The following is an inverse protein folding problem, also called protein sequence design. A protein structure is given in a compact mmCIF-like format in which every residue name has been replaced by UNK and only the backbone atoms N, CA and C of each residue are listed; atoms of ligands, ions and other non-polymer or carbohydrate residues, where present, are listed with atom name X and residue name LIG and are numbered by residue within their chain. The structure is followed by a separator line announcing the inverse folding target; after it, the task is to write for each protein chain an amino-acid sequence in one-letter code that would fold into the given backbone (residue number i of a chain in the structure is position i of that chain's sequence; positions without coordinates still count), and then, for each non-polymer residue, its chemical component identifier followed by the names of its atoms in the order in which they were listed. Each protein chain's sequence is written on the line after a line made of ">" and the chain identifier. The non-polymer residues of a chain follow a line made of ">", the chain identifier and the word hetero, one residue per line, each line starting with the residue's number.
data_IF_252649058016
#
_entry.id   IF_252649058016
#
_cell.length_a   1.000
_cell.length_b   1.000
_cell.length_c   1.000
_cell.angle_alpha   90.00
_cell.angle_beta   90.00
_cell.angle_gamma   90.00
#
_symmetry.space_group_name_H-M   'P 1'
#
loop_
_entity.id
_entity.type
_entity.pdbx_description
1 polymer ?
#
# COMPACT_ATOMS: atom_id res chain seq x y z
N UNK A 1 -11.41 2.28 2.63
CA UNK A 1 -10.76 3.22 3.49
C UNK A 1 -10.78 4.30 3.88
N UNK A 2 -10.55 4.90 5.12
CA UNK A 2 -10.84 6.02 5.82
C UNK A 2 -9.44 7.03 4.82
N UNK A 3 -9.68 8.21 4.17
CA UNK A 3 -9.05 8.96 3.89
C UNK A 3 -7.62 9.05 4.30
N UNK A 4 -7.90 9.38 6.03
CA UNK A 4 -6.88 9.79 6.87
C UNK A 4 -6.10 8.56 7.13
N UNK A 5 -6.02 7.23 7.09
CA UNK A 5 -5.59 5.72 7.40
C UNK A 5 -4.83 5.91 6.75
N UNK A 6 -5.19 6.02 4.68
CA UNK A 6 -4.74 5.40 3.67
C UNK A 6 -3.55 6.70 3.86
N UNK A 7 -3.43 7.89 4.12
CA UNK A 7 -2.26 9.34 3.72
C UNK A 7 -1.23 9.05 4.90
N UNK A 8 -1.62 8.53 6.07
CA UNK A 8 -1.00 7.92 7.44
C UNK A 8 0.19 6.86 7.06
N UNK A 9 -0.40 5.76 6.28
CA UNK A 9 -0.08 4.55 5.60
C UNK A 9 0.59 4.92 4.49
N UNK A 10 1.29 5.82 4.09
CA UNK A 10 1.53 6.37 2.56
C UNK A 10 2.81 6.99 3.23
N UNK A 11 2.53 7.90 4.47
CA UNK A 11 3.39 8.91 4.72
C UNK A 11 4.77 7.60 6.02
N UNK A 12 3.79 6.59 7.16
CA UNK A 12 4.98 5.38 7.52
C UNK A 12 5.97 4.85 6.62
N UNK A 13 4.99 3.45 5.77
CA UNK A 13 5.48 2.81 4.84
C UNK A 13 6.07 3.28 4.01
N UNK A 14 6.12 4.08 3.59
CA UNK A 14 6.35 4.87 1.97
C UNK A 14 6.82 3.98 0.76
N UNK A 15 5.53 3.48 0.35
CA UNK A 15 5.50 2.44 -0.22
C UNK A 15 5.72 3.04 -1.97
N UNK A 16 6.14 2.19 -2.75
CA UNK A 16 6.21 2.54 -4.31
C UNK A 16 4.75 2.93 -4.66
N UNK A 17 4.88 4.22 -5.19
CA UNK A 17 3.40 4.73 -6.17
C UNK A 17 3.52 4.99 -7.44
N UNK A 18 2.70 4.21 -8.23
CA UNK A 18 2.97 4.50 -9.71
C UNK A 18 1.38 4.38 -10.05
N UNK A 19 1.28 5.31 -11.59
CA UNK A 19 -0.04 5.16 -12.13
C UNK A 19 0.55 4.78 -13.95
N UNK A 20 -0.62 3.34 -13.56
CA UNK A 20 -0.41 3.03 -14.80
C UNK A 20 -0.86 3.80 -16.65
N UNK A 21 0.06 4.55 -17.23
CA UNK A 21 -0.88 5.27 -17.90
C UNK A 21 -0.83 4.54 -19.44
N UNK A 22 -1.13 5.08 -20.34
CA UNK A 22 -1.65 4.61 -21.53
C UNK A 22 -0.61 5.19 -22.85
N UNK A 23 0.27 4.42 -23.68
CA UNK A 23 0.98 4.43 -24.00
C UNK A 23 0.49 4.85 -26.23
N UNK A 24 1.22 5.74 -26.48
CA UNK A 24 1.08 5.84 -28.21
C UNK A 24 -0.81 6.37 -28.61
N UNK A 25 -1.36 5.72 -29.35
CA UNK A 25 -2.43 6.23 -29.13
C UNK A 25 -3.49 6.81 -28.15
N UNK A 26 -3.07 6.38 -27.21
CA UNK A 26 -3.83 6.56 -25.89
C UNK A 26 -2.45 6.99 -24.46
N UNK A 27 -2.03 7.91 -25.12
CA UNK A 27 -1.11 9.02 -24.24
C UNK A 27 -1.74 9.74 -24.01
N UNK A 28 -1.85 9.51 -22.46
CA UNK A 28 -2.31 10.67 -21.33
C UNK A 28 -3.52 9.97 -20.53
N UNK A 29 -3.89 8.96 -20.96
CA UNK A 29 -5.17 7.71 -20.11
C UNK A 29 -4.56 7.66 -19.12
N UNK A 30 -5.11 7.22 -18.10
CA UNK A 30 -4.92 6.77 -16.99
C UNK A 30 -5.46 5.62 -16.43
N UNK A 31 -4.63 4.20 -16.23
CA UNK A 31 -5.81 3.31 -16.43
C UNK A 31 -5.76 2.35 -15.22
N UNK A 32 -4.72 2.80 -14.34
CA UNK A 32 -4.87 2.39 -12.83
C UNK A 32 -3.82 2.63 -11.96
N UNK A 33 -4.14 3.01 -10.66
CA UNK A 33 -2.71 3.34 -9.73
C UNK A 33 -2.78 1.81 -8.93
N UNK A 34 -0.99 2.17 -8.65
CA UNK A 34 -0.55 0.91 -8.60
C UNK A 34 -0.16 1.26 -7.07
N UNK A 35 -0.18 0.77 -5.93
CA UNK A 35 0.94 0.92 -5.01
C UNK A 35 1.39 -0.46 -4.64
N UNK A 36 2.58 -0.55 -4.47
CA UNK A 36 3.21 -1.80 -3.48
C UNK A 36 3.92 -1.06 -2.01
N UNK A 37 3.03 -2.35 -1.29
CA UNK A 37 3.25 -1.61 -0.19
C UNK A 37 4.43 -2.91 0.61
N UNK A 38 5.26 -2.17 1.04
CA UNK A 38 6.63 -3.32 1.81
C UNK A 38 6.26 -4.49 2.75
N UNK A 39 6.63 -5.19 2.62
CA UNK A 39 6.62 -6.50 3.35
C UNK A 39 6.96 -5.91 5.33
N UNK A 40 6.44 -6.34 5.56
CA UNK A 40 6.14 -5.70 6.96
C UNK A 40 7.35 -6.82 7.84
N UNK A 41 7.58 -7.76 7.21
CA UNK A 41 9.15 -8.54 7.76
C UNK A 41 10.24 -7.53 7.43
N UNK A 42 10.01 -6.74 6.57
CA UNK A 42 11.20 -6.01 6.03
C UNK A 42 11.64 -4.41 5.93
N UNK A 43 10.37 -4.17 7.07
CA UNK A 43 10.29 -2.67 7.95
C UNK A 43 11.80 -2.40 8.32
N UNK A 44 11.99 -0.88 8.45
CA UNK A 44 12.76 -0.30 9.34
C UNK A 44 12.65 -0.18 11.07
N UNK A 45 13.32 -0.30 12.14
CA UNK A 45 12.79 -0.08 13.29
C UNK A 45 12.01 1.22 13.34
N UNK A 46 12.22 2.56 12.54
CA UNK A 46 11.50 3.52 12.63
C UNK A 46 10.04 3.28 12.65
N UNK A 47 9.93 2.58 11.24
CA UNK A 47 8.40 2.49 10.39
C UNK A 47 7.62 1.75 11.50
N UNK A 48 8.58 0.60 12.49
CA UNK A 48 7.29 -0.26 12.97
C UNK A 48 7.48 0.59 14.16
N UNK A 49 8.28 1.56 14.71
CA UNK A 49 8.00 2.41 15.99
C UNK A 49 6.56 3.67 15.80
N UNK A 50 7.25 4.20 14.41
CA UNK A 50 5.57 4.81 13.99
C UNK A 50 4.57 4.21 13.75
N UNK A 51 4.85 3.04 13.27
CA UNK A 51 3.07 2.38 13.13
C UNK A 51 2.74 2.03 14.41
N UNK A 52 3.53 1.61 15.84
CA UNK A 52 3.09 1.34 16.80
C UNK A 52 2.70 2.39 17.38
N UNK A 53 3.17 3.60 17.66
CA UNK A 53 2.62 5.15 18.02
C UNK A 53 1.61 4.94 17.51
N UNK A 54 1.49 4.88 16.08
CA UNK A 54 0.08 5.36 15.19
C UNK A 54 -1.41 4.56 15.98
N UNK A 55 -0.91 3.49 15.95
CA UNK A 55 -1.85 2.47 16.75
C UNK A 55 -2.09 2.20 18.49
N UNK A 56 -1.52 3.24 19.22
CA UNK A 56 -1.36 3.32 20.84
C UNK A 56 -1.27 2.17 21.24
N UNK A 57 0.02 1.03 20.31
CA UNK A 57 0.60 0.04 20.74
C UNK A 57 1.77 0.44 21.75
N UNK A 58 2.07 -0.64 22.75
CA UNK A 58 3.53 -0.60 23.64
C UNK A 58 4.13 -1.80 22.93
N UNK A 59 4.82 -1.05 22.39
CA UNK A 59 5.80 -2.19 21.38
C UNK A 59 6.66 -2.95 22.39
N UNK A 60 7.31 -2.57 23.76
CA UNK A 60 8.09 -3.03 24.41
C UNK A 60 7.42 -4.14 25.35
N UNK A 61 6.11 -4.51 25.11
CA UNK A 61 5.73 -5.40 25.35
C UNK A 61 5.27 -6.76 24.62
N UNK A 62 5.94 -6.54 23.02
CA UNK A 62 5.65 -8.29 22.38
C UNK A 62 6.83 -7.82 21.71
N UNK A 63 7.40 -9.63 21.30
CA UNK A 63 8.11 -9.74 20.64
C UNK A 63 8.04 -9.46 19.05
N UNK A 64 9.23 -9.52 18.23
CA UNK A 64 8.82 -8.60 17.06
C UNK A 64 7.67 -9.59 16.29
N UNK A 65 7.64 -10.57 15.92
CA UNK A 65 6.17 -11.77 15.35
C UNK A 65 5.15 -11.30 16.14
N UNK A 66 4.99 -10.94 17.63
CA UNK A 66 3.51 -10.32 17.69
C UNK A 66 3.61 -9.07 17.39
N UNK A 67 4.20 -8.00 17.38
CA UNK A 67 4.17 -6.77 17.00
C UNK A 67 3.49 -6.97 15.69
N UNK A 68 4.22 -7.33 14.66
CA UNK A 68 3.87 -7.59 13.13
C UNK A 68 2.57 -8.98 12.66
N UNK A 69 2.10 -9.71 13.66
CA UNK A 69 0.69 -9.92 13.94
C UNK A 69 -0.24 -9.01 14.52
N UNK A 70 0.14 -8.37 15.58
CA UNK A 70 -0.75 -7.10 15.50
C UNK A 70 -0.89 -6.06 14.41
N UNK A 71 0.50 -5.73 14.08
CA UNK A 71 -0.31 -4.78 12.71
C UNK A 71 -0.76 -5.19 11.88
N UNK A 72 -1.24 -6.49 11.39
CA UNK A 72 -1.40 -7.14 10.21
C UNK A 72 -2.61 -7.08 10.70
N UNK A 73 -3.32 -7.52 11.92
CA UNK A 73 -4.75 -7.45 12.56
C UNK A 73 -5.52 -6.40 12.71
N UNK A 74 -4.58 -5.16 12.11
CA UNK A 74 -4.91 -3.79 12.58
C UNK A 74 -5.45 -3.02 11.04
N UNK A 75 -5.08 -3.81 10.22
CA UNK A 75 -5.01 -3.76 8.80
C UNK A 75 -4.23 -3.10 8.05
N UNK A 76 -2.77 -3.00 8.85
CA UNK A 76 -2.03 -2.33 7.65
C UNK A 76 -1.49 -3.07 6.78
N UNK A 77 -1.12 -2.48 5.76
CA UNK A 77 -1.42 -2.76 4.41
C UNK A 77 0.37 -3.27 4.07
N UNK A 78 0.29 -4.46 3.58
CA UNK A 78 1.32 -5.43 2.45
C UNK A 78 1.30 -5.59 1.69
N UNK A 79 2.54 -5.58 0.50
CA UNK A 79 2.14 -6.44 -0.96
C UNK A 79 1.48 -5.36 -1.94
N UNK A 80 0.96 -6.31 -2.51
CA UNK A 80 -0.16 -5.07 -3.73
C UNK A 80 -0.81 -4.79 -3.76
N UNK A 81 -1.45 -3.41 -4.03
CA UNK A 81 -2.83 -2.64 -4.29
C UNK A 81 -2.96 -2.14 -5.44
N UNK A 82 -3.96 -2.68 -6.28
CA UNK A 82 -4.46 -1.91 -7.44
C UNK A 82 -5.75 -1.34 -7.77
N UNK A 83 -5.86 -0.31 -8.29
CA UNK A 83 -7.47 0.51 -8.04
C UNK A 83 -7.44 0.39 -9.48
N UNK A 84 -8.35 -0.15 -10.49
CA UNK A 84 -8.40 -0.47 -11.96
C UNK A 84 -9.44 1.04 -11.95
N UNK A 85 -9.63 2.00 -12.75
CA UNK A 85 -10.32 2.87 -13.43
C UNK A 85 -11.34 2.45 -14.50
N UNK A 86 -12.42 1.99 -13.51
CA UNK A 86 -13.36 0.92 -13.97
C UNK A 86 -14.20 1.51 -15.81
N UNK A 87 -13.78 2.45 -15.88
CA UNK A 87 -14.74 3.54 -17.34
C UNK A 87 -13.34 3.11 -18.36
N UNK A 88 -11.90 2.21 -18.58
CA UNK A 88 -11.61 2.17 -19.24
C UNK A 88 -11.69 0.58 -19.14
N UNK A 89 -12.13 0.02 -20.71
CA UNK A 89 -12.97 -1.29 -21.02
C UNK A 89 -11.47 -2.34 -21.25
N UNK A 90 -11.60 -3.51 -20.01
CA UNK A 90 -10.46 -4.51 -20.08
C UNK A 90 -9.17 -4.75 -21.17
N UNK A 91 -8.50 -3.98 -20.84
CA UNK A 91 -6.87 -4.02 -21.68
C UNK A 91 -7.16 -5.62 -22.64
N UNK A 92 -7.46 -6.68 -22.14
CA UNK A 92 -7.37 -8.05 -22.46
C UNK A 92 -8.12 -7.78 -24.44
N UNK A 93 -8.18 -6.75 -24.82
CA UNK A 93 -8.84 -6.36 -26.17
C UNK A 93 -8.09 -6.03 -26.90
N UNK A 94 -6.95 -6.00 -26.93
CA UNK A 94 -5.51 -5.19 -27.47
C UNK A 94 -4.67 -5.87 -28.24
N UNK A 95 -4.19 -6.74 -27.68
CA UNK A 95 -3.81 -8.06 -28.59
C UNK A 95 -4.72 -8.87 -28.69
N UNK A 96 -4.53 -8.86 -30.12
CA UNK A 96 -4.74 -9.52 -31.28
C UNK A 96 -3.64 -9.96 -32.56
#
# INVERSE_FOLDING_TARGET
>A
MDNDFLEEMLEILEPYVSTEEGSGSNEGAVYGNYIEWPDLENLEDDQLNQLAAYFDIDSDKYSEDELLELLREKGVPEGTSYEHDADFPDGAKYYS
#
